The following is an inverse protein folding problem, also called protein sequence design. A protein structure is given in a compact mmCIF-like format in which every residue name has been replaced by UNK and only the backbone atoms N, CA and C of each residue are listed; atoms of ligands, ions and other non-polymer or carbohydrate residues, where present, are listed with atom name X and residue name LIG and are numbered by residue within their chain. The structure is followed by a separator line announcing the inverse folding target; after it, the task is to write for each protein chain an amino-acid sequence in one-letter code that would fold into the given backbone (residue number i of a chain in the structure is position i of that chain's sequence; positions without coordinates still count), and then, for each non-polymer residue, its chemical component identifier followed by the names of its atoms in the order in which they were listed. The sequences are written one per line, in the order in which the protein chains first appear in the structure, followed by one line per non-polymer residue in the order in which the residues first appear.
data_IF_933958332394
#
_entry.id   IF_933958332394
#
_cell.length_a   1.000
_cell.length_b   1.000
_cell.length_c   1.000
_cell.angle_alpha   90.00
_cell.angle_beta   90.00
_cell.angle_gamma   90.00
#
_symmetry.space_group_name_H-M   'P 1'
#
loop_
_entity.id
_entity.type
_entity.pdbx_description
1 polymer ?
#
# COMPACT_ATOMS: atom_id res chain seq x y z
N UNK A 1 12.02 -13.49 -0.48
CA UNK A 1 10.50 -13.18 -1.02
C UNK A 1 11.15 -13.06 -2.77
N UNK A 2 10.78 -13.96 -3.35
CA UNK A 2 10.69 -13.42 -5.13
C UNK A 2 9.89 -12.09 -5.58
N UNK A 3 10.57 -11.24 -6.08
CA UNK A 3 10.49 -9.70 -6.09
C UNK A 3 9.50 -10.38 -7.08
N UNK A 4 8.05 -9.76 -7.73
CA UNK A 4 6.91 -9.69 -8.51
C UNK A 4 7.18 -8.56 -9.58
N UNK A 5 7.95 -8.00 -10.24
CA UNK A 5 9.12 -7.01 -11.36
C UNK A 5 7.53 -6.87 -12.17
N UNK A 6 6.94 -7.90 -12.89
CA UNK A 6 5.63 -7.43 -13.63
C UNK A 6 4.66 -6.51 -13.76
N UNK A 7 4.45 -7.02 -11.86
CA UNK A 7 3.32 -6.25 -11.34
C UNK A 7 4.00 -5.16 -10.53
N UNK A 8 4.82 -4.42 -10.14
CA UNK A 8 5.49 -3.85 -9.62
C UNK A 8 5.84 -2.43 -10.53
N UNK A 9 6.07 -2.88 -11.69
CA UNK A 9 6.32 -2.08 -13.02
C UNK A 9 5.29 -1.77 -13.45
N UNK A 10 3.93 -2.08 -13.42
CA UNK A 10 2.71 -1.88 -13.58
C UNK A 10 1.88 -0.92 -12.29
N UNK A 11 1.99 -0.64 -10.94
CA UNK A 11 2.21 0.04 -10.13
C UNK A 11 2.72 1.51 -10.47
N UNK A 12 4.38 0.98 -10.82
CA UNK A 12 5.10 2.12 -11.10
C UNK A 12 4.62 3.09 -12.14
N UNK A 13 4.43 2.38 -13.46
CA UNK A 13 4.13 3.56 -14.47
C UNK A 13 2.90 4.31 -14.62
N UNK A 14 2.27 3.44 -13.20
CA UNK A 14 0.94 4.67 -13.05
C UNK A 14 1.03 5.15 -11.73
N UNK A 15 1.91 5.12 -10.95
CA UNK A 15 2.01 6.08 -9.21
C UNK A 15 1.92 7.57 -9.49
N UNK A 16 2.33 8.73 -10.19
CA UNK A 16 2.55 9.63 -10.23
C UNK A 16 1.20 10.96 -10.82
N UNK A 17 0.52 9.24 -11.75
CA UNK A 17 -0.88 10.16 -12.09
C UNK A 17 -1.68 10.67 -11.48
N UNK A 18 -2.12 10.41 -10.45
CA UNK A 18 -3.29 10.28 -9.72
C UNK A 18 -3.92 9.77 -9.43
N UNK A 19 -4.28 8.59 -10.15
CA UNK A 19 -4.95 7.36 -10.28
C UNK A 19 -5.03 6.57 -8.47
N UNK A 20 -6.27 6.07 -8.34
CA UNK A 20 -6.66 5.04 -7.56
C UNK A 20 -6.39 3.42 -8.49
N UNK A 21 -5.09 3.01 -7.56
CA UNK A 21 -4.88 1.60 -8.14
C UNK A 21 -5.73 0.40 -7.37
N UNK A 22 -6.21 -0.28 -8.10
CA UNK A 22 -6.87 -1.58 -7.04
C UNK A 22 -6.41 -3.07 -7.61
N UNK A 23 -6.07 -3.66 -7.05
CA UNK A 23 -5.03 -4.88 -6.94
C UNK A 23 -6.25 -6.28 -6.52
N UNK A 24 -6.85 -6.79 -7.72
CA UNK A 24 -7.71 -7.86 -7.30
C UNK A 24 -7.06 -9.45 -7.46
N UNK A 25 -7.91 -10.41 -7.32
CA UNK A 25 -7.20 -11.70 -7.30
C UNK A 25 -7.69 -12.45 -5.93
N UNK A 26 -7.45 -13.76 -6.04
CA UNK A 26 -7.89 -14.95 -5.49
C UNK A 26 -7.42 -14.55 -3.81
N UNK A 27 -7.92 -15.35 -2.73
CA UNK A 27 -7.33 -15.57 -1.74
C UNK A 27 -6.09 -16.01 -1.83
N UNK A 28 -4.73 -15.90 -0.86
CA UNK A 28 -3.76 -16.23 -1.05
C UNK A 28 -2.94 -15.87 -2.30
N UNK A 29 -3.34 -15.21 -3.15
CA UNK A 29 -2.49 -15.08 -4.11
C UNK A 29 -1.29 -13.96 -4.58
N UNK A 30 -1.20 -13.37 -3.19
CA UNK A 30 0.16 -12.40 -2.91
C UNK A 30 -0.11 -11.37 -3.21
N UNK A 31 -1.18 -10.28 -2.70
CA UNK A 31 -2.27 -9.35 -2.95
C UNK A 31 -0.98 -8.58 -2.07
N UNK A 32 -1.01 -9.07 -0.63
CA UNK A 32 -0.08 -8.24 0.32
C UNK A 32 1.00 -7.98 0.52
N UNK A 33 1.86 -8.93 -0.11
CA UNK A 33 2.84 -9.28 -0.12
C UNK A 33 3.42 -7.80 -1.56
N UNK A 34 2.49 -7.95 -2.67
CA UNK A 34 2.89 -7.22 -3.69
C UNK A 34 2.89 -5.53 -3.16
N UNK A 35 1.44 -4.95 -2.63
CA UNK A 35 1.96 -3.96 -1.54
C UNK A 35 3.05 -3.87 -0.96
N UNK A 36 3.59 -4.46 0.05
CA UNK A 36 3.89 -4.64 0.63
C UNK A 36 5.83 -4.53 -0.31
N UNK A 37 6.37 -5.21 -1.32
CA UNK A 37 6.84 -4.80 -2.28
C UNK A 37 6.86 -3.40 -2.76
N UNK A 38 5.95 -3.07 -3.15
CA UNK A 38 5.49 -1.60 -3.56
C UNK A 38 6.27 -0.51 -2.31
N UNK A 39 5.73 -0.81 -1.04
CA UNK A 39 6.09 -0.34 -0.39
C UNK A 39 7.74 0.38 -0.14
N UNK A 40 8.75 -0.90 -0.41
CA UNK A 40 10.09 -1.18 0.25
C UNK A 40 10.59 0.02 -1.15
N UNK A 41 10.20 -0.39 -2.64
CA UNK A 41 10.19 0.16 -3.96
C UNK A 41 10.21 1.99 -3.69
N UNK A 42 8.57 2.44 -2.96
CA UNK A 42 8.47 3.58 -2.40
C UNK A 42 9.68 4.30 -1.74
N UNK A 43 10.30 3.52 -0.60
CA UNK A 43 11.18 3.92 0.29
C UNK A 43 12.74 3.83 -0.65
N UNK A 44 12.98 2.67 -1.34
CA UNK A 44 14.26 3.50 -1.93
C UNK A 44 13.89 4.38 -3.55
N UNK A 45 12.62 5.08 -3.34
CA UNK A 45 12.76 6.07 -4.15
C UNK A 45 12.61 7.38 -3.10
N UNK A 46 13.33 7.25 -1.79
CA UNK A 46 13.55 8.45 -0.85
C UNK A 46 12.52 9.13 -0.27
N UNK A 47 11.17 8.69 -0.70
CA UNK A 47 10.01 8.42 -0.24
C UNK A 47 10.19 8.16 1.49
N UNK A 48 9.64 9.56 1.84
CA UNK A 48 10.23 9.60 3.82
C UNK A 48 8.72 8.12 4.43
N UNK A 49 8.51 7.35 4.53
CA UNK A 49 8.27 6.61 5.38
C UNK A 49 6.73 7.12 6.25
N UNK A 50 7.09 8.10 6.88
CA UNK A 50 5.83 9.16 7.51
C UNK A 50 4.50 9.82 6.33
N UNK A 51 5.26 9.44 4.73
CA UNK A 51 4.39 9.66 3.87
C UNK A 51 3.79 8.27 3.52
N UNK A 52 3.61 7.29 3.53
CA UNK A 52 3.68 6.16 3.12
C UNK A 52 2.44 5.05 4.17
N UNK A 53 1.13 5.61 4.16
CA UNK A 53 0.03 4.65 5.15
C UNK A 53 -0.30 3.48 4.73
N UNK A 54 -0.08 2.38 5.48
CA UNK A 54 -0.08 0.97 4.84
C UNK A 54 -1.28 0.82 6.55
N UNK A 55 -1.93 0.17 5.45
CA UNK A 55 -3.47 -0.37 7.06
C UNK A 55 -3.53 -1.75 6.48
N UNK A 56 -3.05 -3.02 7.44
CA UNK A 56 -3.57 -4.14 7.09
C UNK A 56 -4.69 -4.26 8.63
N UNK A 57 -6.18 -4.33 7.31
CA UNK A 57 -7.30 -4.25 7.51
C UNK A 57 -7.64 -5.57 8.69
N UNK A 58 -6.97 -6.85 8.74
CA UNK A 58 -6.81 -7.99 9.67
C UNK A 58 -6.18 -7.24 11.02
N UNK A 59 -5.45 -6.49 11.02
CA UNK A 59 -4.69 -5.96 11.82
C UNK A 59 -6.02 -5.12 13.21
N UNK A 60 -5.49 -5.40 14.19
CA UNK A 60 -6.58 -4.91 15.07
C UNK A 60 -5.93 -3.20 16.07
N UNK A 61 -4.94 -2.99 15.17
CA UNK A 61 -4.37 -1.84 15.41
C UNK A 61 -5.46 -0.35 14.83
N UNK A 62 -6.01 -1.39 13.72
CA UNK A 62 -6.91 -0.43 12.70
C UNK A 62 -8.50 -0.47 12.79
N UNK A 63 -8.86 -1.06 13.80
CA UNK A 63 -10.42 -1.19 14.25
C UNK A 63 -11.05 0.13 14.81
N UNK A 64 -10.36 1.00 15.65
CA UNK A 64 -10.52 2.06 15.44
C UNK A 64 -10.62 3.11 14.92
N UNK A 65 -10.45 2.53 13.61
CA UNK A 65 -10.74 3.41 12.42
C UNK A 65 -12.12 3.39 11.31
N UNK A 66 -12.58 3.69 11.90
CA UNK A 66 -14.15 4.11 11.33
C UNK A 66 -14.82 4.89 10.44
N UNK A 67 -14.13 6.32 10.34
CA UNK A 67 -14.47 6.90 9.32
C UNK A 67 -13.38 8.39 8.92
N UNK A 68 -13.49 9.02 8.30
CA UNK A 68 -12.52 9.75 7.31
C UNK A 68 -11.36 10.76 8.86
N UNK A 69 -12.37 11.02 9.28
CA UNK A 69 -12.11 12.10 10.74
C UNK A 69 -10.80 10.84 11.84
N UNK A 70 -11.33 9.72 11.54
CA UNK A 70 -10.30 8.77 12.86
C UNK A 70 -9.33 8.39 12.11
N UNK A 71 -9.39 8.70 10.55
CA UNK A 71 -8.25 8.35 9.39
C UNK A 71 -7.24 9.60 10.13
N UNK A 72 -7.96 11.15 9.60
CA UNK A 72 -7.03 12.45 9.54
C UNK A 72 -6.54 12.65 10.56
N UNK A 73 -7.01 11.81 12.23
CA UNK A 73 -6.08 12.72 13.52
C UNK A 73 -5.59 11.58 13.50
N UNK A 74 -5.06 10.22 13.13
CA UNK A 74 -4.16 9.39 13.35
C UNK A 74 -2.94 9.19 11.97
N UNK A 75 -2.95 9.84 11.06
CA UNK A 75 -2.28 10.01 9.79
C UNK A 75 -1.33 11.46 9.63
N UNK A 76 -2.07 12.39 10.74
CA UNK A 76 -1.61 13.80 10.45
C UNK A 76 -1.94 14.78 12.11
#
# INVERSE_FOLDING_TARGET
MLKREKYINQLIESKDLGLIKVITGVRRSGKSTLLLQYKDYLLSQDIQEKNIIYMNFESAEWYNIKNYEDLYKRAY
#
